data_IF_752610283169
#
_entry.id   IF_752610283169
#
_cell.length_a   1.000
_cell.length_b   1.000
_cell.length_c   1.000
_cell.angle_alpha   90.00
_cell.angle_beta   90.00
_cell.angle_gamma   90.00
#
_symmetry.space_group_name_H-M   'P 1'
#
loop_
_entity.id
_entity.type
_entity.pdbx_description
1 polymer ?
#
# COMPACT_ATOMS: atom_id res chain seq x y z
N UNK A 1 15.02 -43.63 22.98
CA UNK A 1 14.73 -43.17 21.92
C UNK A 1 14.11 -41.74 22.16
N UNK A 2 14.52 -41.07 21.73
CA UNK A 2 13.98 -39.39 22.28
C UNK A 2 13.72 -38.87 21.13
N UNK A 3 12.07 -38.34 21.48
CA UNK A 3 11.39 -38.03 20.96
C UNK A 3 12.14 -36.47 20.49
N UNK A 4 11.95 -35.91 19.36
CA UNK A 4 12.26 -34.31 18.81
C UNK A 4 11.27 -33.38 19.30
N UNK A 5 11.56 -32.71 19.98
CA UNK A 5 10.60 -31.90 20.67
C UNK A 5 10.21 -30.15 19.39
N UNK A 6 9.10 -30.94 18.76
CA UNK A 6 9.28 -29.82 17.32
C UNK A 6 8.69 -28.68 18.07
N UNK A 7 9.93 -27.46 18.25
CA UNK A 7 9.96 -26.09 18.58
C UNK A 7 8.42 -25.24 18.07
N UNK A 8 7.48 -24.98 18.78
CA UNK A 8 6.25 -24.75 18.26
C UNK A 8 6.76 -23.24 17.94
N UNK A 9 7.07 -23.27 17.00
CA UNK A 9 7.57 -21.39 16.15
C UNK A 9 6.35 -20.70 16.34
N UNK A 10 6.61 -18.92 16.92
CA UNK A 10 5.36 -18.27 17.56
C UNK A 10 4.56 -18.06 16.32
N UNK A 11 2.75 -18.31 16.64
CA UNK A 11 2.60 -17.79 15.27
C UNK A 11 2.56 -16.62 14.79
N UNK A 12 2.38 -16.06 14.02
CA UNK A 12 3.09 -14.49 13.77
C UNK A 12 1.86 -13.44 14.29
N UNK A 13 2.25 -12.11 15.09
CA UNK A 13 1.22 -11.45 15.56
C UNK A 13 1.17 -10.51 14.64
N UNK A 14 0.32 -9.94 14.04
CA UNK A 14 -0.08 -8.96 13.15
C UNK A 14 -0.41 -7.85 14.28
N UNK A 15 0.63 -6.33 13.88
CA UNK A 15 -0.32 -5.21 14.18
C UNK A 15 -1.77 -4.84 14.55
N UNK A 16 -2.46 -4.43 15.35
CA UNK A 16 -3.74 -4.13 15.84
C UNK A 16 -4.34 -3.07 14.53
N UNK A 17 -5.31 -3.70 13.88
CA UNK A 17 -5.69 -2.50 12.63
C UNK A 17 -6.52 -1.00 13.24
N UNK A 18 -6.38 -1.21 14.63
CA UNK A 18 -6.94 0.17 15.25
C UNK A 18 -6.07 0.90 15.38
N UNK A 19 -4.86 0.74 14.98
CA UNK A 19 -3.45 1.67 15.35
C UNK A 19 -3.39 2.87 14.66
N UNK A 20 -3.30 4.17 14.91
CA UNK A 20 -2.67 5.00 14.00
C UNK A 20 -2.05 5.12 13.02
N UNK A 21 -1.07 4.23 13.15
CA UNK A 21 -0.21 4.15 12.02
C UNK A 21 -0.59 3.04 10.52
N UNK A 22 -1.82 2.41 11.19
CA UNK A 22 -2.39 1.39 10.30
C UNK A 22 -3.21 2.57 9.35
N UNK A 23 -3.79 3.60 9.79
CA UNK A 23 -4.96 4.81 9.61
C UNK A 23 -3.92 6.02 8.60
N UNK A 24 -2.70 5.90 8.94
CA UNK A 24 -1.91 6.62 8.44
C UNK A 24 -1.11 6.26 7.50
N UNK A 25 -0.89 4.73 7.01
CA UNK A 25 -0.49 4.00 5.82
C UNK A 25 -1.92 3.97 5.27
N UNK A 26 -2.73 3.66 5.43
CA UNK A 26 -3.55 3.30 4.37
C UNK A 26 -4.24 4.65 3.90
N UNK A 27 -4.36 6.00 4.58
CA UNK A 27 -4.25 6.94 4.10
C UNK A 27 -3.26 7.59 2.95
N UNK A 28 -2.21 7.26 3.45
CA UNK A 28 -0.86 7.39 2.30
C UNK A 28 -0.78 6.55 1.34
N UNK A 29 -1.20 5.37 1.20
CA UNK A 29 -1.50 4.73 0.14
C UNK A 29 -2.92 4.94 -1.10
N UNK A 30 -4.11 5.39 -0.21
CA UNK A 30 -5.35 5.59 -0.99
C UNK A 30 -4.95 7.12 -1.81
N UNK A 31 -4.27 8.14 -0.87
CA UNK A 31 -3.67 9.35 -1.55
C UNK A 31 -2.59 9.02 -2.58
N UNK A 32 -1.41 7.89 -2.44
CA UNK A 32 -0.92 7.88 -3.91
C UNK A 32 -1.14 6.95 -4.96
N UNK A 33 -2.14 6.51 -4.58
CA UNK A 33 -3.09 5.96 -5.97
C UNK A 33 -3.61 6.69 -6.40
N UNK A 34 -4.31 7.98 -5.76
CA UNK A 34 -4.94 8.84 -6.63
C UNK A 34 -4.02 9.81 -7.47
N UNK A 35 -2.69 10.02 -6.92
CA UNK A 35 -1.84 11.08 -7.45
C UNK A 35 -1.20 10.70 -8.33
N UNK A 36 -0.94 9.03 -8.79
CA UNK A 36 -0.58 8.04 -9.33
C UNK A 36 -1.36 8.91 -10.69
N UNK A 37 -2.91 8.75 -10.63
CA UNK A 37 -3.55 8.74 -11.85
C UNK A 37 -3.62 10.19 -12.27
N UNK A 38 -3.12 10.83 -11.51
CA UNK A 38 -3.05 12.26 -11.64
C UNK A 38 -1.27 12.61 -12.13
N UNK A 39 -0.68 12.39 -12.17
CA UNK A 39 0.97 11.95 -12.31
C UNK A 39 1.03 11.39 -13.48
N UNK A 40 0.42 10.17 -14.00
CA UNK A 40 0.39 9.44 -15.34
C UNK A 40 -0.31 10.62 -16.11
N UNK A 41 -0.71 11.61 -16.43
CA UNK A 41 -1.51 12.59 -16.77
C UNK A 41 -0.49 14.06 -17.14
N UNK A 42 0.69 13.88 -16.54
CA UNK A 42 1.58 15.28 -16.43
C UNK A 42 3.03 14.52 -16.64
N UNK A 43 3.37 14.60 -17.76
CA UNK A 43 4.59 14.50 -17.91
C UNK A 43 6.33 15.28 -17.10
N UNK A 44 6.79 14.57 -16.98
CA UNK A 44 7.97 15.41 -15.78
C UNK A 44 9.38 15.25 -16.68
N UNK A 45 9.92 16.09 -17.05
CA UNK A 45 11.28 16.28 -17.89
C UNK A 45 12.21 16.83 -16.20
N UNK A 46 13.00 15.08 -16.18
CA UNK A 46 13.80 15.14 -15.38
C UNK A 46 15.33 15.33 -16.22
N UNK A 47 16.03 16.12 -16.39
CA UNK A 47 16.82 16.39 -17.42
C UNK A 47 16.79 16.06 -19.19
N UNK A 48 17.77 14.77 -19.66
CA UNK A 48 17.36 14.00 -20.38
C UNK A 48 16.70 13.03 -20.62
N UNK A 49 16.15 12.31 -19.27
CA UNK A 49 14.77 11.58 -19.25
C UNK A 49 13.40 12.08 -18.89
N UNK A 50 12.42 12.39 -20.02
CA UNK A 50 10.99 12.21 -19.94
C UNK A 50 10.27 11.16 -19.46
N UNK A 51 9.60 11.60 -18.36
CA UNK A 51 8.95 10.13 -17.63
C UNK A 51 7.53 10.91 -16.88
N UNK A 52 7.02 10.16 -16.54
CA UNK A 52 5.61 10.71 -15.66
C UNK A 52 5.61 10.53 -14.22
N UNK A 53 4.95 11.47 -13.85
CA UNK A 53 4.72 11.48 -12.33
C UNK A 53 4.66 9.96 -11.59
N UNK A 54 4.39 9.00 -12.21
CA UNK A 54 4.92 7.65 -11.28
C UNK A 54 5.81 7.02 -11.45
N UNK A 55 6.44 7.35 -11.82
CA UNK A 55 7.71 6.73 -11.32
C UNK A 55 8.26 6.89 -9.99
N UNK A 56 7.92 8.20 -9.75
CA UNK A 56 8.53 7.79 -8.01
C UNK A 56 6.85 7.86 -6.80
N UNK A 57 5.56 7.75 -7.67
CA UNK A 57 5.10 7.37 -7.38
C UNK A 57 4.75 5.41 -6.75
N UNK A 58 4.68 4.97 -8.06
CA UNK A 58 5.42 3.67 -8.04
C UNK A 58 5.52 2.77 -7.23
N UNK A 59 7.09 3.11 -6.76
CA UNK A 59 7.74 2.58 -5.85
C UNK A 59 7.25 2.93 -4.39
N UNK A 60 7.02 4.04 -3.87
CA UNK A 60 6.16 4.61 -3.05
C UNK A 60 4.91 3.52 -2.76
N UNK A 61 3.97 3.65 -3.62
CA UNK A 61 2.98 3.07 -3.05
C UNK A 61 3.17 1.44 -2.97
N UNK A 62 4.26 0.97 -3.53
CA UNK A 62 4.44 -0.97 -3.61
C UNK A 62 5.07 -1.11 -1.90
N UNK A 63 5.80 0.00 -1.78
CA UNK A 63 6.61 -0.29 -0.36
C UNK A 63 5.46 0.13 0.86
N UNK A 64 4.26 0.61 0.53
CA UNK A 64 3.41 0.78 1.83
C UNK A 64 2.63 0.02 1.25
N UNK A 65 2.02 -0.82 0.25
CA UNK A 65 1.31 -2.12 0.15
C UNK A 65 1.70 -3.13 0.74
N UNK A 66 3.56 -3.33 0.69
CA UNK A 66 3.93 -4.42 1.12
C UNK A 66 4.15 -4.64 2.61
N UNK A 67 3.92 -3.15 3.32
CA UNK A 67 4.14 -3.28 4.79
C UNK A 67 2.54 -3.38 5.07
N UNK A 68 1.41 -3.30 5.18
CA UNK A 68 -0.04 -3.46 4.93
C UNK A 68 -0.39 -4.78 5.13
N UNK A 69 0.21 -5.77 3.53
CA UNK A 69 0.41 -6.93 3.62
C UNK A 69 1.06 -7.70 4.45
N UNK A 70 1.94 -7.48 5.10
CA UNK A 70 3.20 -8.23 5.63
C UNK A 70 3.03 -8.25 7.27
N UNK A 71 2.74 -6.27 7.56
CA UNK A 71 2.93 -6.03 9.23
C UNK A 71 1.38 -6.01 10.09
N UNK A 72 0.28 -5.74 8.94
CA UNK A 72 -1.25 -5.77 9.38
C UNK A 72 -2.42 -7.02 8.84
N UNK A 73 -1.40 -7.63 7.97
CA UNK A 73 -1.97 -9.12 7.43
C UNK A 73 -3.00 -8.97 6.04
N UNK A 74 -2.93 -9.47 5.89
CA UNK A 74 -4.12 -10.04 4.53
C UNK A 74 -5.66 -8.85 4.08
N UNK A 75 -6.37 -9.49 5.30
CA UNK A 75 -7.44 -9.15 5.76
C UNK A 75 -7.39 -7.14 5.77
N UNK A 76 -6.44 -6.62 6.35
CA UNK A 76 -6.04 -4.99 6.24
C UNK A 76 -5.87 -4.72 5.12
N UNK A 77 -4.37 -5.62 4.78
CA UNK A 77 -4.50 -4.90 2.88
C UNK A 77 -5.51 -5.00 2.11
N UNK A 78 -6.28 -6.01 2.10
CA UNK A 78 -7.27 -5.98 1.27
C UNK A 78 -8.31 -5.01 1.61
N UNK A 79 -8.92 -4.78 2.69
CA UNK A 79 -9.50 -3.91 2.77
C UNK A 79 -9.28 -1.94 2.53
N UNK A 80 -7.79 -1.85 3.24
CA UNK A 80 -7.02 -0.70 2.39
C UNK A 80 -7.07 -0.51 0.72
N UNK A 81 -7.19 -1.91 0.10
CA UNK A 81 -6.93 -1.69 -1.45
C UNK A 81 -8.11 -1.38 -1.98
N UNK A 82 -9.09 -2.64 -1.59
CA UNK A 82 -10.68 -2.05 -1.61
C UNK A 82 -11.26 -0.76 -1.59
N UNK A 83 -10.72 0.10 -0.64
CA UNK A 83 -10.83 1.38 -0.22
C UNK A 83 -10.27 2.44 -1.38
N UNK A 84 -9.23 1.97 -1.63
CA UNK A 84 -8.14 2.69 -2.79
C UNK A 84 -9.21 2.53 -4.28
N UNK A 85 -9.43 1.13 -4.61
CA UNK A 85 -10.34 1.50 -5.52
C UNK A 85 -11.67 2.08 -5.58
N UNK A 86 -12.40 1.87 -4.50
CA UNK A 86 -13.86 2.95 -4.59
C UNK A 86 -13.56 4.41 -4.58
N UNK A 87 -12.44 4.87 -3.77
CA UNK A 87 -11.99 6.48 -3.67
C UNK A 87 -11.48 6.80 -5.34
N UNK A 88 -10.83 5.62 -5.92
CA UNK A 88 -10.41 5.98 -7.36
C UNK A 88 -12.20 5.94 -8.18
N UNK A 89 -12.60 5.47 -7.87
CA UNK A 89 -14.06 5.39 -8.83
C UNK A 89 -14.59 6.96 -8.61
N UNK A 90 -14.96 7.14 -7.41
CA UNK A 90 -15.27 8.36 -6.66
C UNK A 90 -14.66 9.48 -7.61
N UNK A 91 -13.67 9.71 -7.52
CA UNK A 91 -12.49 10.85 -8.40
C UNK A 91 -12.74 10.69 -9.84
N UNK A 92 -12.98 9.69 -10.37
CA UNK A 92 -13.48 9.00 -11.87
C UNK A 92 -14.46 10.11 -12.10
N UNK A 93 -15.71 9.58 -11.24
CA UNK A 93 -16.91 10.39 -11.58
C UNK A 93 -16.98 12.08 -11.25
N UNK A 94 -15.83 12.80 -10.44
CA UNK A 94 -16.02 13.54 -10.16
C UNK A 94 -15.42 14.61 -11.00
N UNK A 95 -14.01 14.51 -11.31
CA UNK A 95 -12.97 14.83 -12.69
C UNK A 95 -13.21 14.35 -13.60
#
# INVERSE_FOLDING_TARGET
>A
MSTPEASARPAPVYASPGSFTFAALAAAFCTLLLVSTIGATKGIRLGPVFTDGGVFVFPLTYVIGDILSEVFGWKAARRTILLGFALMMVAIVTF
#
